data_IF_843127442982
#
_entry.id   IF_843127442982
#
_cell.length_a   1.000
_cell.length_b   1.000
_cell.length_c   1.000
_cell.angle_alpha   90.00
_cell.angle_beta   90.00
_cell.angle_gamma   90.00
#
_symmetry.space_group_name_H-M   'P 1'
#
loop_
_entity.id
_entity.type
_entity.pdbx_description
1 polymer ?
2 non-polymer ?
#
# COMPACT_ATOMS: atom_id res chain seq x y z
N UNK A 5 -15.03 -6.41 27.73
CA UNK A 5 -13.76 -7.08 27.42
C UNK A 5 -13.34 -6.87 25.95
N UNK A 6 -14.22 -7.25 24.99
CA UNK A 6 -14.05 -7.08 23.52
C UNK A 6 -13.98 -5.57 23.16
N UNK A 7 -14.66 -4.76 23.98
CA UNK A 7 -14.70 -3.30 23.93
C UNK A 7 -13.35 -2.73 24.37
N UNK A 8 -12.80 -3.25 25.48
CA UNK A 8 -11.52 -2.84 26.08
C UNK A 8 -10.30 -3.37 25.32
N UNK A 9 -10.36 -4.64 24.81
CA UNK A 9 -9.30 -5.31 24.05
C UNK A 9 -8.80 -4.46 22.87
N UNK A 10 -9.74 -3.88 22.09
CA UNK A 10 -9.45 -3.00 20.97
C UNK A 10 -8.78 -1.71 21.48
N UNK A 11 -9.35 -1.09 22.52
CA UNK A 11 -8.86 0.15 23.14
C UNK A 11 -7.53 -0.01 23.89
N UNK A 12 -6.80 -1.12 23.62
CA UNK A 12 -5.48 -1.47 24.18
C UNK A 12 -4.59 -1.96 23.04
N UNK A 13 -5.15 -2.80 22.15
CA UNK A 13 -4.47 -3.30 20.95
C UNK A 13 -4.23 -2.17 19.96
N UNK A 14 -5.10 -1.14 20.00
CA UNK A 14 -5.00 0.05 19.16
C UNK A 14 -3.76 0.82 19.58
N UNK A 15 -3.68 1.14 20.89
CA UNK A 15 -2.63 1.89 21.57
C UNK A 15 -1.25 1.23 21.45
N UNK A 16 -1.21 -0.12 21.37
CA UNK A 16 0.01 -0.92 21.18
C UNK A 16 0.44 -0.74 19.73
N UNK A 17 -0.53 -0.81 18.77
CA UNK A 17 -0.28 -0.65 17.34
C UNK A 17 0.13 0.80 17.01
N UNK A 18 -0.50 1.80 17.67
CA UNK A 18 -0.17 3.23 17.51
C UNK A 18 1.19 3.53 18.14
N UNK A 19 1.53 2.87 19.29
CA UNK A 19 2.83 3.01 19.96
C UNK A 19 3.95 2.46 19.08
N UNK A 20 3.68 1.36 18.33
CA UNK A 20 4.63 0.70 17.42
C UNK A 20 4.92 1.53 16.19
N UNK A 21 3.86 2.13 15.62
CA UNK A 21 3.87 2.98 14.44
C UNK A 21 4.74 4.23 14.65
N UNK A 22 4.67 4.85 15.84
CA UNK A 22 5.48 6.02 16.18
C UNK A 22 6.94 5.64 16.44
N UNK A 23 7.20 4.42 17.02
CA UNK A 23 8.56 3.93 17.26
C UNK A 23 9.15 3.73 15.85
N UNK A 24 8.39 3.07 14.98
CA UNK A 24 8.78 2.80 13.60
C UNK A 24 8.99 4.08 12.80
N UNK A 25 8.12 5.09 13.01
CA UNK A 25 8.19 6.39 12.34
C UNK A 25 9.43 7.16 12.74
N UNK A 26 9.82 7.08 14.01
CA UNK A 26 11.01 7.73 14.54
C UNK A 26 12.30 7.17 13.97
N UNK A 27 12.32 5.84 13.73
CA UNK A 27 13.45 5.13 13.12
C UNK A 27 13.56 5.66 11.69
N UNK A 28 12.43 5.63 10.95
CA UNK A 28 12.30 6.10 9.57
C UNK A 28 12.75 7.56 9.44
N UNK A 29 12.52 8.38 10.48
CA UNK A 29 12.94 9.78 10.50
C UNK A 29 14.44 9.89 10.47
N UNK A 30 15.14 9.12 11.33
CA UNK A 30 16.59 9.21 11.41
C UNK A 30 17.29 8.94 10.06
N UNK A 31 17.02 7.76 9.44
CA UNK A 31 17.58 7.38 8.13
C UNK A 31 16.63 7.78 6.96
N UNK A 32 15.98 8.96 7.05
CA UNK A 32 15.06 9.44 6.02
C UNK A 32 15.77 10.00 4.79
N UNK A 33 16.98 10.58 4.97
CA UNK A 33 17.76 11.12 3.85
C UNK A 33 18.21 10.02 2.89
N UNK A 34 18.46 8.82 3.42
CA UNK A 34 18.82 7.68 2.61
C UNK A 34 17.57 7.06 1.92
N UNK A 35 16.41 7.05 2.63
CA UNK A 35 15.12 6.53 2.11
C UNK A 35 14.64 7.44 0.94
N UNK A 36 14.91 8.76 1.06
CA UNK A 36 14.64 9.77 0.05
C UNK A 36 15.41 9.45 -1.25
N UNK A 37 16.59 8.81 -1.13
CA UNK A 37 17.46 8.38 -2.24
C UNK A 37 16.83 7.18 -2.99
N UNK A 38 16.28 6.18 -2.23
CA UNK A 38 15.63 4.98 -2.79
C UNK A 38 14.40 5.43 -3.60
N UNK A 39 13.69 6.40 -3.08
CA UNK A 39 12.51 6.92 -3.72
C UNK A 39 12.86 7.72 -4.99
N UNK A 40 13.88 8.58 -4.94
CA UNK A 40 14.34 9.37 -6.08
C UNK A 40 14.91 8.51 -7.22
N UNK A 41 15.50 7.33 -6.88
CA UNK A 41 16.14 6.37 -7.77
C UNK A 41 15.39 5.98 -9.06
N UNK A 42 14.08 5.60 -9.03
CA UNK A 42 13.36 5.22 -10.28
C UNK A 42 13.33 6.26 -11.41
N UNK A 43 13.18 7.55 -11.06
CA UNK A 43 13.14 8.66 -12.00
C UNK A 43 14.57 9.00 -12.42
N UNK A 44 15.46 9.20 -11.42
CA UNK A 44 16.87 9.55 -11.56
C UNK A 44 17.59 8.75 -12.62
N UNK A 45 17.24 7.46 -12.75
CA UNK A 45 17.84 6.55 -13.71
C UNK A 45 17.12 6.45 -15.05
N UNK A 46 15.78 6.29 -15.04
CA UNK A 46 14.99 6.18 -16.26
C UNK A 46 14.93 7.47 -17.11
N UNK A 47 14.54 8.62 -16.50
CA UNK A 47 14.43 9.94 -17.17
C UNK A 47 15.36 10.93 -16.48
N UNK A 48 16.69 10.83 -16.71
CA UNK A 48 17.64 11.76 -16.03
C UNK A 48 17.57 13.21 -16.51
N UNK A 49 16.91 13.43 -17.66
CA UNK A 49 16.68 14.77 -18.24
C UNK A 49 15.63 15.53 -17.43
N UNK A 50 14.81 14.77 -16.63
CA UNK A 50 13.75 15.30 -15.76
C UNK A 50 14.37 15.73 -14.44
N UNK A 51 14.25 17.04 -14.15
CA UNK A 51 14.78 17.67 -12.95
C UNK A 51 13.74 17.65 -11.84
N UNK A 52 14.20 17.27 -10.63
CA UNK A 52 13.37 17.22 -9.43
C UNK A 52 13.61 18.47 -8.57
N UNK A 53 12.98 19.56 -8.97
CA UNK A 53 13.06 20.86 -8.31
C UNK A 53 12.12 20.88 -7.10
N UNK A 54 12.29 21.84 -6.17
CA UNK A 54 11.37 21.99 -5.04
C UNK A 54 10.58 23.26 -5.26
N UNK A 55 9.53 23.14 -6.11
CA UNK A 55 8.59 24.20 -6.47
C UNK A 55 7.97 24.78 -5.21
N UNK A 56 7.80 23.90 -4.19
CA UNK A 56 7.31 24.19 -2.84
C UNK A 56 8.22 25.31 -2.22
N UNK A 57 7.73 26.18 -1.27
CA UNK A 57 8.62 27.23 -0.74
C UNK A 57 9.77 26.65 0.08
N UNK A 58 9.64 26.61 1.39
CA UNK A 58 10.65 25.99 2.22
C UNK A 58 10.02 24.78 2.92
N UNK A 59 9.59 23.79 2.10
CA UNK A 59 8.96 22.56 2.57
C UNK A 59 9.69 21.23 2.22
N UNK A 60 10.98 21.04 2.65
CA UNK A 60 11.63 19.73 2.43
C UNK A 60 11.36 18.84 3.63
N UNK A 61 10.77 19.42 4.71
CA UNK A 61 10.39 18.76 5.97
C UNK A 61 9.05 18.08 5.81
N UNK A 62 8.17 18.65 4.97
CA UNK A 62 6.89 18.02 4.66
C UNK A 62 7.15 16.71 3.93
N UNK A 63 8.13 16.71 2.97
CA UNK A 63 8.62 15.53 2.23
C UNK A 63 9.24 14.56 3.24
N UNK A 64 9.90 15.08 4.29
CA UNK A 64 10.53 14.25 5.33
C UNK A 64 9.44 13.58 6.18
N UNK A 65 8.51 14.39 6.72
CA UNK A 65 7.41 13.90 7.55
C UNK A 65 6.55 12.84 6.80
N UNK A 66 6.29 13.04 5.48
CA UNK A 66 5.62 12.08 4.61
C UNK A 66 6.45 10.78 4.54
N UNK A 67 7.79 10.89 4.35
CA UNK A 67 8.72 9.75 4.28
C UNK A 67 8.79 9.01 5.64
N UNK A 68 8.98 9.76 6.74
CA UNK A 68 9.06 9.21 8.08
C UNK A 68 7.76 8.51 8.50
N UNK A 69 6.59 9.01 8.05
CA UNK A 69 5.30 8.42 8.36
C UNK A 69 4.92 7.15 7.57
N UNK A 70 5.15 7.16 6.24
CA UNK A 70 4.85 6.02 5.35
C UNK A 70 5.81 4.84 5.56
N UNK A 71 7.13 5.12 5.64
CA UNK A 71 8.15 4.09 5.85
C UNK A 71 8.08 3.57 7.32
N UNK A 72 7.68 4.45 8.24
CA UNK A 72 7.47 4.11 9.65
C UNK A 72 6.34 3.11 9.85
N UNK A 73 5.43 3.04 8.87
CA UNK A 73 4.29 2.14 8.84
C UNK A 73 4.66 0.76 8.23
N UNK A 74 5.66 0.72 7.32
CA UNK A 74 6.15 -0.53 6.68
C UNK A 74 7.04 -1.31 7.67
N UNK A 75 7.64 -0.56 8.63
CA UNK A 75 8.46 -1.08 9.73
C UNK A 75 7.48 -1.70 10.76
N UNK A 76 6.37 -0.97 11.08
CA UNK A 76 5.35 -1.39 12.04
C UNK A 76 4.30 -2.35 11.46
N UNK A 77 4.32 -2.59 10.13
CA UNK A 77 3.40 -3.53 9.48
C UNK A 77 3.40 -4.92 10.15
N UNK A 78 4.55 -5.56 10.56
CA UNK A 78 4.47 -6.86 11.26
C UNK A 78 3.73 -6.84 12.62
N UNK A 79 3.88 -5.76 13.41
CA UNK A 79 3.20 -5.55 14.70
C UNK A 79 1.72 -5.30 14.47
N UNK A 80 1.38 -4.37 13.55
CA UNK A 80 -0.01 -4.03 13.20
C UNK A 80 -0.79 -5.23 12.65
N UNK A 81 -0.17 -6.05 11.77
CA UNK A 81 -0.74 -7.30 11.21
C UNK A 81 -1.09 -8.29 12.34
N UNK A 82 -0.24 -8.36 13.38
CA UNK A 82 -0.38 -9.20 14.57
C UNK A 82 -1.55 -8.76 15.42
N UNK A 83 -1.68 -7.45 15.70
CA UNK A 83 -2.79 -6.94 16.51
C UNK A 83 -4.15 -7.17 15.84
N UNK A 84 -4.18 -7.18 14.50
CA UNK A 84 -5.40 -7.46 13.74
C UNK A 84 -5.69 -8.94 13.94
N UNK A 85 -4.76 -9.81 13.50
CA UNK A 85 -4.85 -11.26 13.54
C UNK A 85 -5.14 -11.87 14.90
N UNK A 86 -4.67 -11.25 15.99
CA UNK A 86 -4.91 -11.77 17.33
C UNK A 86 -6.29 -11.32 17.88
N UNK A 87 -6.82 -10.17 17.39
CA UNK A 87 -8.14 -9.63 17.77
C UNK A 87 -9.26 -10.38 17.04
N UNK A 88 -8.91 -11.12 15.98
CA UNK A 88 -9.87 -11.88 15.22
C UNK A 88 -9.72 -13.41 15.40
N UNK A 89 -8.55 -13.99 15.12
CA UNK A 89 -8.37 -15.45 15.27
C UNK A 89 -7.21 -15.94 16.21
N UNK A 90 -7.45 -16.91 17.13
CA UNK A 90 -8.68 -17.69 17.37
C UNK A 90 -9.87 -16.95 18.02
N UNK A 91 -9.65 -15.67 18.44
CA UNK A 91 -10.56 -14.75 19.13
C UNK A 91 -12.04 -14.75 18.72
N UNK A 92 -12.34 -14.86 17.41
CA UNK A 92 -13.71 -14.82 16.86
C UNK A 92 -13.94 -15.85 15.75
N UNK A 93 -13.01 -15.98 14.79
CA UNK A 93 -13.21 -16.85 13.62
C UNK A 93 -12.60 -18.24 13.71
N UNK A 94 -11.30 -18.39 13.41
CA UNK A 94 -10.63 -19.69 13.48
C UNK A 94 -10.47 -20.21 14.91
N UNK A 95 -9.83 -21.39 15.08
CA UNK A 95 -9.66 -22.00 16.39
C UNK A 95 -8.21 -22.39 16.74
N UNK A 96 -7.44 -22.88 15.74
CA UNK A 96 -6.06 -23.33 15.95
C UNK A 96 -5.03 -22.22 15.93
N UNK A 97 -4.15 -22.21 16.95
CA UNK A 97 -3.07 -21.22 17.07
C UNK A 97 -1.83 -21.57 16.23
N UNK A 98 -1.77 -22.80 15.65
CA UNK A 98 -0.69 -23.18 14.73
C UNK A 98 -1.23 -23.29 13.29
N UNK A 99 -2.19 -22.41 13.04
CA UNK A 99 -2.88 -22.09 11.79
C UNK A 99 -2.76 -20.56 11.70
N UNK A 100 -2.59 -19.92 12.89
CA UNK A 100 -2.37 -18.50 13.14
C UNK A 100 -0.94 -18.11 12.76
N UNK A 101 0.05 -18.96 13.13
CA UNK A 101 1.46 -18.71 12.82
C UNK A 101 1.67 -18.67 11.31
N UNK A 102 1.26 -19.69 10.50
CA UNK A 102 1.45 -19.58 9.04
C UNK A 102 0.58 -18.49 8.42
N UNK A 103 -0.43 -18.01 9.15
CA UNK A 103 -1.29 -16.92 8.72
C UNK A 103 -0.55 -15.59 8.87
N UNK A 104 0.08 -15.35 10.06
CA UNK A 104 0.86 -14.14 10.37
C UNK A 104 2.03 -13.99 9.42
N UNK A 105 2.82 -15.07 9.22
CA UNK A 105 3.98 -15.14 8.31
C UNK A 105 3.54 -14.88 6.88
N UNK A 106 2.44 -15.52 6.47
CA UNK A 106 1.86 -15.38 5.15
C UNK A 106 1.38 -13.97 4.89
N UNK A 107 0.74 -13.33 5.91
CA UNK A 107 0.26 -11.95 5.82
C UNK A 107 1.39 -10.89 5.98
N UNK A 108 2.49 -11.26 6.66
CA UNK A 108 3.66 -10.39 6.83
C UNK A 108 4.36 -10.30 5.50
N UNK A 109 4.48 -11.44 4.77
CA UNK A 109 5.12 -11.50 3.46
C UNK A 109 4.21 -11.06 2.30
N UNK A 110 2.91 -10.85 2.57
CA UNK A 110 1.99 -10.36 1.55
C UNK A 110 1.97 -8.85 1.52
N UNK A 111 2.31 -8.20 2.66
CA UNK A 111 2.42 -6.74 2.73
C UNK A 111 3.74 -6.33 2.06
N UNK A 112 4.80 -7.14 2.23
CA UNK A 112 6.14 -6.91 1.66
C UNK A 112 6.15 -7.13 0.18
N UNK A 113 5.43 -8.13 -0.32
CA UNK A 113 5.33 -8.41 -1.73
C UNK A 113 4.44 -7.34 -2.42
N UNK A 114 3.52 -6.74 -1.66
CA UNK A 114 2.64 -5.66 -2.11
C UNK A 114 3.37 -4.37 -2.41
N UNK A 115 4.26 -3.98 -1.48
CA UNK A 115 5.13 -2.81 -1.60
C UNK A 115 6.15 -3.01 -2.75
N UNK A 116 6.81 -4.20 -2.85
CA UNK A 116 7.75 -4.53 -3.93
C UNK A 116 7.07 -4.48 -5.28
N UNK A 117 5.79 -4.89 -5.34
CA UNK A 117 5.02 -4.85 -6.56
C UNK A 117 4.77 -3.40 -7.00
N UNK A 118 4.46 -2.51 -6.05
CA UNK A 118 4.25 -1.11 -6.40
C UNK A 118 5.54 -0.44 -6.83
N UNK A 119 6.63 -0.61 -6.06
CA UNK A 119 7.92 0.02 -6.34
C UNK A 119 8.64 -0.52 -7.59
N UNK A 120 8.48 -1.81 -7.89
CA UNK A 120 9.18 -2.41 -9.03
C UNK A 120 8.38 -2.71 -10.29
N UNK A 121 7.03 -2.60 -10.24
CA UNK A 121 6.19 -2.91 -11.39
C UNK A 121 5.20 -1.80 -11.70
N UNK A 122 4.37 -1.40 -10.72
CA UNK A 122 3.36 -0.36 -10.94
C UNK A 122 3.98 1.00 -11.25
N UNK A 123 4.97 1.42 -10.43
CA UNK A 123 5.68 2.69 -10.56
C UNK A 123 6.46 2.87 -11.87
N UNK A 124 7.43 1.99 -12.26
CA UNK A 124 8.15 2.21 -13.53
C UNK A 124 7.21 2.32 -14.72
N UNK A 125 6.12 1.54 -14.65
CA UNK A 125 5.05 1.50 -15.64
C UNK A 125 4.33 2.81 -15.61
N UNK A 126 4.02 3.31 -14.41
CA UNK A 126 3.33 4.58 -14.20
C UNK A 126 4.15 5.80 -14.70
N UNK A 127 5.49 5.64 -14.78
CA UNK A 127 6.38 6.69 -15.25
C UNK A 127 6.46 6.71 -16.78
N UNK A 128 6.46 5.52 -17.44
CA UNK A 128 6.44 5.48 -18.91
C UNK A 128 5.10 5.97 -19.48
N UNK A 129 3.98 5.71 -18.77
CA UNK A 129 2.64 6.15 -19.15
C UNK A 129 2.46 7.66 -18.93
N UNK A 130 3.35 8.25 -18.10
CA UNK A 130 3.33 9.66 -17.74
C UNK A 130 4.27 10.52 -18.58
N UNK A 131 5.58 10.31 -18.41
CA UNK A 131 6.59 11.09 -19.11
C UNK A 131 7.42 10.35 -20.18
N UNK A 132 7.21 9.04 -20.30
CA UNK A 132 7.91 8.24 -21.30
C UNK A 132 7.11 7.99 -22.56
N UNK A 133 5.95 8.67 -22.70
CA UNK A 133 5.09 8.51 -23.87
C UNK A 133 5.59 9.36 -25.05
N UNK A 134 6.69 8.89 -25.66
CA UNK A 134 7.33 9.54 -26.80
C UNK A 134 8.15 10.77 -26.45
N UNK A 135 7.89 11.87 -27.18
CA UNK A 135 8.58 13.16 -27.04
C UNK A 135 7.85 14.18 -26.16
N UNK A 136 7.50 13.72 -24.94
CA UNK A 136 6.87 14.50 -23.87
C UNK A 136 7.96 15.04 -22.92
N UNK A 137 9.17 15.21 -23.47
CA UNK A 137 10.42 15.71 -22.87
C UNK A 137 10.36 17.24 -22.67
N UNK A 138 9.51 17.92 -23.49
CA UNK A 138 9.28 19.37 -23.50
C UNK A 138 8.40 19.81 -22.32
N UNK A 139 7.30 19.04 -22.04
CA UNK A 139 6.35 19.28 -20.95
C UNK A 139 6.78 18.55 -19.65
N UNK A 140 8.03 18.05 -19.62
CA UNK A 140 8.63 17.37 -18.49
C UNK A 140 10.16 17.54 -18.50
N UNK A 141 10.63 18.65 -17.91
CA UNK A 141 12.05 19.02 -17.75
C UNK A 141 12.27 19.57 -16.31
N UNK A 142 12.31 20.89 -15.94
CA UNK A 142 12.38 21.20 -14.50
C UNK A 142 10.94 21.21 -13.96
N UNK A 143 10.05 20.53 -14.69
CA UNK A 143 8.61 20.45 -14.45
C UNK A 143 8.18 19.54 -13.28
N UNK A 144 9.11 18.71 -12.73
CA UNK A 144 8.77 17.79 -11.65
C UNK A 144 8.98 18.33 -10.23
N UNK A 145 7.92 18.41 -9.40
CA UNK A 145 8.06 18.86 -8.01
C UNK A 145 8.38 17.63 -7.19
N UNK A 146 9.40 17.67 -6.29
CA UNK A 146 9.74 16.49 -5.49
C UNK A 146 8.65 16.05 -4.55
N UNK A 147 7.91 17.02 -3.98
CA UNK A 147 6.78 16.74 -3.08
C UNK A 147 5.66 16.03 -3.84
N UNK A 148 5.57 16.24 -5.15
CA UNK A 148 4.59 15.56 -5.99
C UNK A 148 5.03 14.12 -6.17
N UNK A 149 6.22 13.91 -6.77
CA UNK A 149 6.79 12.60 -7.04
C UNK A 149 6.92 11.67 -5.81
N UNK A 150 7.52 12.16 -4.68
CA UNK A 150 7.72 11.39 -3.45
C UNK A 150 6.38 10.87 -2.92
N UNK A 151 5.39 11.77 -2.79
CA UNK A 151 4.06 11.41 -2.32
C UNK A 151 3.42 10.32 -3.16
N UNK A 152 3.35 10.50 -4.51
CA UNK A 152 2.80 9.49 -5.41
C UNK A 152 3.42 8.13 -5.16
N UNK A 153 4.77 8.06 -4.96
CA UNK A 153 5.49 6.82 -4.65
C UNK A 153 5.02 6.25 -3.31
N UNK A 154 4.97 7.09 -2.27
CA UNK A 154 4.52 6.67 -0.94
C UNK A 154 3.05 6.16 -0.92
N UNK A 155 2.14 6.80 -1.70
CA UNK A 155 0.71 6.45 -1.84
C UNK A 155 0.61 5.09 -2.55
N UNK A 156 1.22 4.99 -3.73
CA UNK A 156 1.27 3.78 -4.54
C UNK A 156 1.88 2.60 -3.75
N UNK A 157 3.01 2.83 -3.04
CA UNK A 157 3.72 1.78 -2.28
C UNK A 157 2.95 1.24 -1.05
N UNK A 158 2.22 2.12 -0.32
CA UNK A 158 1.46 1.78 0.89
C UNK A 158 0.13 1.16 0.50
N UNK A 159 -0.56 1.75 -0.51
CA UNK A 159 -1.83 1.22 -1.04
C UNK A 159 -1.65 -0.25 -1.49
N UNK A 160 -0.63 -0.56 -2.32
CA UNK A 160 -0.39 -1.93 -2.76
C UNK A 160 -0.02 -2.92 -1.68
N UNK A 161 0.66 -2.45 -0.63
CA UNK A 161 0.96 -3.29 0.52
C UNK A 161 -0.35 -3.78 1.12
N UNK A 162 -1.26 -2.82 1.43
CA UNK A 162 -2.61 -3.05 1.99
C UNK A 162 -3.53 -3.83 1.01
N UNK A 163 -3.52 -3.47 -0.30
CA UNK A 163 -4.33 -4.13 -1.33
C UNK A 163 -4.01 -5.61 -1.48
N UNK A 164 -2.79 -6.02 -1.10
CA UNK A 164 -2.33 -7.41 -1.15
C UNK A 164 -2.82 -8.23 0.05
N UNK A 165 -3.22 -7.53 1.12
CA UNK A 165 -3.72 -8.17 2.34
C UNK A 165 -5.15 -8.66 2.19
N UNK A 166 -5.85 -8.15 1.14
CA UNK A 166 -7.22 -8.48 0.78
C UNK A 166 -7.44 -9.99 0.58
N UNK A 167 -6.70 -10.73 -0.29
CA UNK A 167 -6.97 -12.16 -0.41
C UNK A 167 -6.74 -13.04 0.82
N UNK A 168 -6.19 -12.51 1.93
CA UNK A 168 -6.02 -13.32 3.13
C UNK A 168 -7.12 -13.03 4.11
N UNK A 169 -7.45 -11.74 4.33
CA UNK A 169 -8.56 -11.34 5.20
C UNK A 169 -9.86 -11.86 4.59
N UNK A 170 -9.95 -11.91 3.25
CA UNK A 170 -11.12 -12.45 2.55
C UNK A 170 -11.23 -13.97 2.63
N UNK A 171 -10.17 -14.72 2.23
CA UNK A 171 -10.16 -16.19 2.35
C UNK A 171 -10.59 -16.63 3.78
N UNK A 172 -10.05 -15.94 4.81
CA UNK A 172 -10.31 -16.21 6.23
C UNK A 172 -11.76 -15.84 6.64
N UNK A 173 -12.37 -14.80 6.02
CA UNK A 173 -13.76 -14.46 6.32
C UNK A 173 -14.70 -15.44 5.62
N UNK A 174 -14.35 -15.84 4.37
CA UNK A 174 -15.12 -16.77 3.54
C UNK A 174 -15.17 -18.16 4.18
N UNK A 175 -14.00 -18.60 4.74
CA UNK A 175 -13.77 -19.84 5.49
C UNK A 175 -14.66 -19.86 6.77
N UNK A 176 -14.67 -18.73 7.51
CA UNK A 176 -15.46 -18.48 8.72
C UNK A 176 -16.94 -18.18 8.39
N UNK A 177 -17.28 -18.33 7.11
CA UNK A 177 -18.61 -18.12 6.54
C UNK A 177 -19.24 -16.77 6.81
N UNK A 178 -18.41 -15.73 7.09
CA UNK A 178 -18.88 -14.35 7.35
C UNK A 178 -19.40 -13.74 6.04
N UNK A 179 -18.79 -14.15 4.91
CA UNK A 179 -19.12 -13.78 3.54
C UNK A 179 -19.07 -15.05 2.69
N UNK A 180 -19.86 -15.09 1.60
CA UNK A 180 -19.88 -16.21 0.67
C UNK A 180 -19.21 -15.75 -0.63
N UNK A 181 -18.58 -16.65 -1.40
CA UNK A 181 -17.96 -16.23 -2.69
C UNK A 181 -18.92 -15.61 -3.70
N UNK A 182 -20.22 -15.89 -3.55
CA UNK A 182 -21.27 -15.35 -4.42
C UNK A 182 -21.54 -13.92 -4.00
N UNK A 183 -21.33 -13.60 -2.68
CA UNK A 183 -21.49 -12.27 -2.10
C UNK A 183 -20.40 -11.32 -2.62
N UNK A 184 -19.22 -11.86 -2.97
CA UNK A 184 -18.16 -11.04 -3.56
C UNK A 184 -18.49 -10.81 -5.02
N UNK A 185 -19.02 -11.88 -5.69
CA UNK A 185 -19.47 -11.93 -7.09
C UNK A 185 -20.66 -11.00 -7.38
N UNK A 186 -21.33 -10.56 -6.31
CA UNK A 186 -22.45 -9.63 -6.35
C UNK A 186 -21.97 -8.18 -6.12
N UNK A 187 -20.89 -8.03 -5.34
CA UNK A 187 -20.26 -6.75 -5.02
C UNK A 187 -19.28 -6.27 -6.12
N UNK A 188 -18.99 -7.14 -7.12
CA UNK A 188 -18.13 -6.84 -8.28
C UNK A 188 -18.38 -5.43 -8.86
N UNK A 189 -19.65 -5.12 -9.21
CA UNK A 189 -20.07 -3.83 -9.77
C UNK A 189 -19.93 -2.64 -8.82
N UNK A 190 -19.50 -2.89 -7.59
CA UNK A 190 -19.25 -1.86 -6.59
C UNK A 190 -17.76 -1.77 -6.32
N UNK A 191 -17.06 -2.92 -6.37
CA UNK A 191 -15.62 -2.88 -6.20
C UNK A 191 -14.98 -2.25 -7.45
N UNK A 192 -15.60 -2.33 -8.65
CA UNK A 192 -15.08 -1.63 -9.84
C UNK A 192 -15.06 -0.12 -9.55
N UNK A 193 -16.11 0.39 -8.86
CA UNK A 193 -16.14 1.80 -8.47
C UNK A 193 -15.16 2.09 -7.32
N UNK A 194 -14.99 1.14 -6.34
CA UNK A 194 -14.04 1.25 -5.22
C UNK A 194 -12.64 1.42 -5.80
N UNK A 195 -12.20 0.50 -6.69
CA UNK A 195 -10.90 0.50 -7.37
C UNK A 195 -10.66 1.78 -8.17
N UNK A 196 -11.66 2.26 -8.90
CA UNK A 196 -11.50 3.50 -9.64
C UNK A 196 -11.53 4.75 -8.77
N UNK A 197 -12.07 4.64 -7.53
CA UNK A 197 -12.12 5.74 -6.55
C UNK A 197 -10.72 5.84 -5.94
N UNK A 198 -10.13 4.69 -5.56
CA UNK A 198 -8.79 4.58 -4.99
C UNK A 198 -7.79 5.06 -6.03
N UNK A 199 -8.03 4.66 -7.28
CA UNK A 199 -7.20 5.02 -8.42
C UNK A 199 -7.25 6.49 -8.77
N UNK A 200 -8.34 7.16 -8.40
CA UNK A 200 -8.54 8.58 -8.63
C UNK A 200 -7.82 9.38 -7.54
N UNK A 201 -7.90 8.89 -6.29
CA UNK A 201 -7.27 9.49 -5.12
C UNK A 201 -5.71 9.52 -5.26
N UNK A 202 -5.09 8.35 -5.52
CA UNK A 202 -3.64 8.18 -5.55
C UNK A 202 -2.91 8.43 -6.90
N UNK A 203 -3.55 8.13 -8.02
CA UNK A 203 -2.94 8.34 -9.33
C UNK A 203 -3.17 9.74 -9.91
N UNK A 204 -2.15 10.32 -10.59
CA UNK A 204 -2.30 11.68 -11.17
C UNK A 204 -3.15 11.84 -12.44
N UNK A 205 -3.21 10.80 -13.28
CA UNK A 205 -3.96 10.85 -14.52
C UNK A 205 -4.81 9.58 -14.74
N UNK A 206 -5.59 9.53 -15.83
CA UNK A 206 -6.43 8.38 -16.16
C UNK A 206 -5.57 7.14 -16.43
N UNK A 207 -4.50 7.27 -17.25
CA UNK A 207 -3.55 6.19 -17.61
C UNK A 207 -3.02 5.46 -16.39
N UNK A 208 -2.75 6.20 -15.29
CA UNK A 208 -2.28 5.62 -14.03
C UNK A 208 -3.43 5.17 -13.15
N UNK A 209 -4.60 5.88 -13.17
CA UNK A 209 -5.82 5.52 -12.43
C UNK A 209 -6.24 4.11 -12.88
N UNK A 210 -6.19 3.85 -14.23
CA UNK A 210 -6.51 2.56 -14.86
C UNK A 210 -5.44 1.56 -14.44
N UNK A 211 -4.14 1.91 -14.66
CA UNK A 211 -2.95 1.09 -14.35
C UNK A 211 -2.97 0.54 -12.92
N UNK A 212 -3.67 1.23 -12.03
CA UNK A 212 -3.81 0.87 -10.64
C UNK A 212 -5.02 0.02 -10.45
N UNK A 213 -6.15 0.41 -11.05
CA UNK A 213 -7.39 -0.35 -10.91
C UNK A 213 -7.21 -1.82 -11.36
N UNK A 214 -6.52 -2.07 -12.50
CA UNK A 214 -6.26 -3.43 -12.99
C UNK A 214 -5.75 -4.41 -11.91
N UNK A 215 -4.59 -4.20 -11.23
CA UNK A 215 -4.17 -5.15 -10.17
C UNK A 215 -5.13 -5.26 -8.97
N UNK A 216 -5.92 -4.19 -8.69
CA UNK A 216 -6.90 -4.18 -7.59
C UNK A 216 -8.07 -5.12 -7.87
N UNK A 217 -8.64 -5.07 -9.09
CA UNK A 217 -9.73 -5.95 -9.51
C UNK A 217 -9.18 -7.38 -9.55
N UNK A 218 -7.93 -7.54 -10.05
CA UNK A 218 -7.26 -8.84 -10.08
C UNK A 218 -7.10 -9.44 -8.71
N UNK A 219 -6.82 -8.61 -7.68
CA UNK A 219 -6.71 -9.04 -6.27
C UNK A 219 -8.09 -9.39 -5.69
N UNK A 220 -9.16 -8.75 -6.22
CA UNK A 220 -10.53 -9.04 -5.84
C UNK A 220 -10.91 -10.40 -6.42
N UNK A 221 -10.62 -10.64 -7.72
CA UNK A 221 -10.90 -11.91 -8.40
C UNK A 221 -10.03 -13.08 -7.93
N UNK A 222 -9.03 -12.80 -7.06
CA UNK A 222 -8.18 -13.81 -6.43
C UNK A 222 -8.90 -14.32 -5.18
N UNK A 223 -9.62 -13.39 -4.48
CA UNK A 223 -10.42 -13.68 -3.29
C UNK A 223 -11.61 -14.61 -3.64
N UNK A 224 -12.32 -14.35 -4.77
CA UNK A 224 -13.45 -15.19 -5.22
C UNK A 224 -12.99 -16.64 -5.50
N UNK A 225 -11.80 -16.80 -6.13
CA UNK A 225 -11.18 -18.10 -6.45
C UNK A 225 -10.74 -18.83 -5.18
N UNK A 226 -10.46 -18.05 -4.11
CA UNK A 226 -10.15 -18.58 -2.77
C UNK A 226 -11.49 -18.70 -2.00
N UNK A 227 -12.52 -19.01 -2.77
CA UNK A 227 -13.85 -19.32 -2.29
C UNK A 227 -14.00 -20.82 -2.36
N UNK A 228 -12.98 -21.52 -1.78
CA UNK A 228 -12.89 -22.98 -1.69
C UNK A 228 -13.46 -23.41 -0.35
N UNK A 229 -14.76 -23.79 -0.41
CA UNK A 229 -15.63 -24.22 0.70
C UNK A 229 -16.50 -25.42 0.29
X LIG B 1 22.97 -0.11 3.50
X LIG B 1 22.42 0.41 4.68
X LIG B 1 23.67 1.03 2.76
X LIG B 1 24.47 1.77 3.66
X LIG B 1 24.51 0.45 1.64
X LIG B 1 24.65 1.41 0.59
X LIG B 1 23.91 -0.85 1.10
X LIG B 1 24.58 -2.03 1.57
X LIG B 1 22.40 -0.95 1.30
X LIG B 1 21.99 -0.71 2.66
X LIG B 1 21.62 0.00 0.40
X LIG B 1 20.33 -0.53 0.10
X LIG B 1 16.70 -0.37 16.49
X LIG B 1 13.92 -2.55 11.45
X LIG B 1 29.88 -2.01 -0.52
X LIG B 1 29.73 9.89 3.71
X LIG B 1 21.40 8.08 8.28
X LIG B 1 25.86 7.51 4.17
X LIG B 1 25.07 4.85 4.22
X LIG B 1 28.36 -4.19 -1.49
X LIG B 1 28.53 11.87 3.90
X LIG B 1 25.74 -5.34 -1.49
X LIG B 1 25.35 12.86 3.94
X LIG B 1 24.25 -2.33 -1.23
X LIG B 1 25.95 11.23 7.03
X LIG B 1 17.36 -0.69 15.16
X LIG B 1 14.86 -1.46 11.92
X LIG B 1 17.05 0.32 14.07
X LIG B 1 15.17 -0.45 10.84
X LIG B 1 17.45 -0.10 12.65
X LIG B 1 15.92 -1.03 9.65
X LIG B 1 18.96 -0.20 12.40
X LIG B 1 15.79 -0.22 8.38
X LIG B 1 19.36 -0.28 10.93
X LIG B 1 16.05 1.28 8.55
X LIG B 1 20.83 0.03 10.66
X LIG B 1 16.75 1.90 7.36
X LIG B 1 21.25 -0.05 9.21
X LIG B 1 18.10 1.28 7.04
X LIG B 1 21.15 1.25 8.40
X LIG B 1 18.81 1.96 5.89
X LIG B 1 28.74 -1.75 0.28
X LIG B 1 28.53 9.14 3.89
X LIG B 1 22.75 7.69 8.04
X LIG B 1 21.72 1.11 6.99
X LIG B 1 20.01 2.80 6.32
X LIG B 1 21.55 1.56 4.63
X LIG B 1 22.51 3.29 6.16
X LIG B 1 22.61 4.10 5.00
X LIG B 1 22.79 5.92 6.46
X LIG B 1 26.44 -1.77 0.51
X LIG B 1 26.32 9.18 4.70
X LIG B 1 24.57 9.13 6.17
X LIG B 1 27.47 -2.18 -0.40
X LIG B 1 27.52 9.97 4.61
X LIG B 1 22.98 7.33 6.58
X LIG B 1 24.51 7.32 4.62
X LIG B 1 22.78 5.49 5.11
X LIG B 1 24.09 5.87 4.44
X LIG B 1 21.41 2.25 6.00
X LIG B 1 27.33 -3.71 -0.63
X LIG B 1 27.22 11.31 3.91
X LIG B 1 24.38 7.71 6.08
X LIG B 1 25.52 -2.78 0.85
X LIG B 1 25.16 9.85 5.13
X LIG B 1 25.97 -3.93 -1.36
X LIG B 1 26.28 12.18 4.79
X LIG B 1 24.84 -3.36 -0.45
X LIG B 1 25.36 11.32 5.73
#
# INVERSE_FOLDING_TARGET
XPLTEHLRELRYRLIISIIAFLIGSGIAFYFAKYVFEILKEPILKSYPEVELITLSPTEPLFILIKISLAVGFIIASPVILYQFWRFIEPALYSHEKRAFIPLLLGSILLFMLGALFAYFIVLPLALKFLLGLGFTQLLATPYLSVDMYISFVLKLVVAFGIAFEMPIVLYVLQKAGVITPEQLASFRKYFIVIAFVIGAIIAPDVSTQVLMAIPLLLLYEISIFLGKLATRKKKEIQKAPGSENLYFQ
LMN C1 O1 C2 O2 C3 O3 C4 O4 C5 O5 C6 O6 CAA CAB OAI OAJ OAL OAN OAP OAQ OAR OAS OAT OAU OAV CAW CAX CAY CAZ CBA CBB CBC CBD CBE CBF CBG CBH CBI CBJ CBK CBL CBM CBN CBP CBQ CBR CBS CBT OBV OBX OBY OBZ OCB CCC CCD CCF CCH CCJ CCL CCM CCN CCO CCQ CCR CCS CCT CCU CCV CCW
#
